data_IF_591930380177
#
_entry.id   IF_591930380177
#
_cell.length_a   1.000
_cell.length_b   1.000
_cell.length_c   1.000
_cell.angle_alpha   90.00
_cell.angle_beta   90.00
_cell.angle_gamma   90.00
#
_symmetry.space_group_name_H-M   'P 1'
#
loop_
_entity.id
_entity.type
_entity.pdbx_description
1 polymer ?
#
# COMPACT_ATOMS: atom_id res chain seq x y z
N UNK A 1 -36.64 -8.19 -4.42
CA UNK A 1 -36.09 -7.17 -4.51
C UNK A 1 -34.71 -6.18 -4.23
N UNK A 2 -34.05 -6.11 -4.72
CA UNK A 2 -32.41 -5.69 -4.48
C UNK A 2 -32.84 -5.07 -3.37
N UNK A 3 -31.91 -4.44 -2.21
CA UNK A 3 -31.66 -3.33 -1.25
C UNK A 3 -30.58 -2.42 -1.95
N UNK A 4 -30.97 -1.07 -2.24
CA UNK A 4 -30.47 0.25 -3.23
C UNK A 4 -29.24 0.31 -2.38
N UNK A 5 -29.23 0.35 -1.38
CA UNK A 5 -28.09 0.31 -0.29
C UNK A 5 -27.23 -0.69 0.15
N UNK A 6 -27.80 -1.84 -0.39
CA UNK A 6 -26.83 -2.67 -0.13
C UNK A 6 -25.66 -3.08 -1.58
N UNK A 7 -26.48 -2.74 -2.65
CA UNK A 7 -25.98 -2.24 -4.12
C UNK A 7 -25.12 -1.47 -4.32
N UNK A 8 -25.28 -0.25 -3.57
CA UNK A 8 -24.48 0.95 -3.44
C UNK A 8 -23.03 0.82 -2.70
N UNK A 9 -23.33 0.15 -1.46
CA UNK A 9 -22.15 -0.39 -0.48
C UNK A 9 -21.44 -1.71 -1.21
N UNK A 10 -22.20 -2.53 -1.78
CA UNK A 10 -20.93 -3.52 -2.61
C UNK A 10 -20.09 -2.56 -4.11
N UNK A 11 -20.56 -1.55 -4.56
CA UNK A 11 -20.26 -0.85 -5.19
C UNK A 11 -18.47 -0.23 -4.64
N UNK A 12 -19.17 0.33 -3.25
CA UNK A 12 -18.09 1.09 -3.01
C UNK A 12 -16.98 0.07 -2.25
N UNK A 13 -17.48 -1.19 -2.17
CA UNK A 13 -16.33 -2.21 -1.49
C UNK A 13 -15.18 -2.32 -2.74
N UNK A 14 -16.03 -2.90 -3.71
CA UNK A 14 -15.44 -2.98 -5.58
C UNK A 14 -14.81 -1.83 -5.52
N UNK A 15 -14.52 -0.56 -5.55
CA UNK A 15 -13.99 0.64 -5.76
C UNK A 15 -12.73 0.53 -4.61
N UNK A 16 -12.99 0.42 -3.28
CA UNK A 16 -11.90 -0.01 -3.06
C UNK A 16 -10.41 -0.91 -2.71
N UNK A 17 -11.28 -2.22 -3.56
CA UNK A 17 -10.77 -3.10 -3.68
C UNK A 17 -9.53 -2.53 -4.88
N UNK A 18 -10.62 -2.03 -5.77
CA UNK A 18 -9.39 -1.68 -7.07
C UNK A 18 -8.48 -0.60 -6.26
N UNK A 19 -8.93 0.24 -5.52
CA UNK A 19 -7.50 1.66 -5.47
C UNK A 19 -6.72 0.97 -4.91
N UNK A 20 -6.47 -0.32 -4.07
CA UNK A 20 -5.64 -1.22 -3.47
C UNK A 20 -4.95 -1.80 -4.33
N UNK A 21 -5.70 -2.60 -5.56
CA UNK A 21 -5.12 -3.39 -6.41
C UNK A 21 -4.01 -2.28 -7.27
N UNK A 22 -4.44 -1.28 -7.33
CA UNK A 22 -4.06 -0.06 -7.96
C UNK A 22 -2.49 0.75 -7.10
N UNK A 23 -2.84 0.38 -5.74
CA UNK A 23 -1.63 1.16 -4.89
C UNK A 23 -0.57 -0.18 -5.55
N UNK A 24 -0.60 -1.33 -4.84
CA UNK A 24 0.30 -2.49 -5.23
C UNK A 24 1.08 -2.10 -6.68
N UNK A 25 0.41 -2.12 -7.75
CA UNK A 25 0.96 -1.67 -8.65
C UNK A 25 1.76 -0.85 -9.35
N UNK A 26 1.05 0.30 -8.80
CA UNK A 26 1.94 1.87 -8.55
C UNK A 26 3.09 1.45 -8.16
N UNK A 27 3.38 0.99 -6.87
CA UNK A 27 4.69 0.97 -6.22
C UNK A 27 5.39 -0.32 -7.08
N UNK A 28 4.98 -1.42 -7.14
CA UNK A 28 5.86 -2.37 -8.13
C UNK A 28 6.26 -1.64 -8.97
N UNK A 29 5.67 -0.92 -10.05
CA UNK A 29 6.00 -0.47 -11.64
C UNK A 29 6.67 1.09 -11.63
N UNK A 30 7.03 1.76 -10.12
CA UNK A 30 7.18 2.93 -9.89
C UNK A 30 6.35 3.59 -10.47
N UNK A 31 5.13 3.55 -10.74
CA UNK A 31 4.43 4.64 -11.08
C UNK A 31 3.87 5.75 -10.17
N UNK A 32 4.94 6.16 -9.93
CA UNK A 32 4.69 7.69 -8.51
C UNK A 32 3.42 8.67 -8.82
N UNK A 33 3.57 9.37 -10.31
CA UNK A 33 2.13 9.98 -10.39
C UNK A 33 1.13 9.17 -10.28
N UNK A 34 1.15 8.04 -10.63
CA UNK A 34 -0.14 7.70 -10.61
C UNK A 34 -0.49 7.00 -9.24
N UNK A 35 0.90 7.00 -8.27
CA UNK A 35 0.60 6.58 -7.06
C UNK A 35 0.19 7.91 -6.54
N UNK A 36 0.45 9.41 -6.60
CA UNK A 36 -0.17 10.36 -5.53
C UNK A 36 -1.57 10.55 -5.99
N UNK A 37 -2.07 10.00 -6.98
CA UNK A 37 -3.40 10.40 -7.65
C UNK A 37 -4.41 9.13 -6.37
N UNK A 38 -3.79 8.13 -5.53
CA UNK A 38 -4.61 7.33 -4.94
C UNK A 38 -4.60 7.77 -3.18
N UNK A 39 -3.76 8.53 -2.75
CA UNK A 39 -3.68 9.38 -1.77
C UNK A 39 -4.85 11.25 -1.46
N UNK A 40 -5.41 11.06 -0.73
CA UNK A 40 -5.55 12.17 -0.01
C UNK A 40 -4.63 13.44 0.08
N UNK A 41 -4.94 14.63 -0.28
CA UNK A 41 -3.77 15.52 0.11
C UNK A 41 -3.00 15.56 1.32
N UNK A 42 -4.20 15.34 2.34
CA UNK A 42 -3.66 15.36 3.65
C UNK A 42 -3.28 14.19 4.32
N UNK A 43 -2.98 12.94 3.72
CA UNK A 43 -3.38 11.45 3.83
C UNK A 43 -1.91 11.04 4.79
N UNK A 44 -1.84 10.15 5.59
CA UNK A 44 -0.78 9.51 6.49
C UNK A 44 -0.31 8.34 5.95
N UNK A 45 1.07 7.78 6.12
CA UNK A 45 1.58 6.67 5.76
C UNK A 45 2.25 6.13 6.92
N UNK A 46 2.35 4.94 7.48
CA UNK A 46 2.49 4.41 8.34
C UNK A 46 3.69 2.77 8.16
N UNK A 47 4.58 2.79 8.03
CA UNK A 47 5.68 1.44 7.49
C UNK A 47 6.59 0.82 7.81
N UNK A 48 6.17 1.45 9.90
CA UNK A 48 7.04 0.87 10.78
C UNK A 48 8.00 1.59 10.90
N UNK A 49 8.97 2.46 10.03
CA UNK A 49 9.68 3.53 10.21
C UNK A 49 9.62 4.67 10.99
N UNK A 50 8.49 5.45 10.07
CA UNK A 50 8.16 6.59 10.62
C UNK A 50 6.83 7.26 9.55
N UNK A 51 6.48 8.02 10.35
CA UNK A 51 4.94 8.28 9.92
C UNK A 51 5.28 9.38 8.63
N UNK A 52 4.84 9.25 7.79
CA UNK A 52 4.61 10.37 6.63
C UNK A 52 3.70 10.86 6.69
N UNK A 53 3.64 12.46 6.77
CA UNK A 53 2.28 13.09 6.75
C UNK A 53 2.55 14.07 5.09
N UNK A 54 1.25 13.75 4.36
CA UNK A 54 0.68 14.51 3.62
C UNK A 54 1.53 13.55 1.99
N UNK A 55 0.50 13.77 0.98
CA UNK A 55 0.66 12.84 -0.18
C UNK A 55 1.61 13.24 -0.87
N UNK A 56 2.35 14.15 -0.99
CA UNK A 56 3.69 14.42 -1.29
C UNK A 56 5.17 13.93 -0.84
N UNK A 57 4.76 14.20 0.42
CA UNK A 57 5.64 13.43 1.44
C UNK A 57 5.94 12.36 0.87
N UNK A 58 4.61 11.55 1.54
CA UNK A 58 4.31 9.85 1.06
C UNK A 58 5.25 9.79 -0.24
N UNK A 59 5.21 10.20 -1.58
CA UNK A 59 5.91 9.90 -3.04
C UNK A 59 6.96 10.45 -2.44
N UNK A 60 7.21 10.91 -2.46
CA UNK A 60 8.59 11.62 -2.20
C UNK A 60 10.05 10.56 -1.68
N UNK A 61 9.21 10.47 -0.06
CA UNK A 61 9.64 9.35 0.42
C UNK A 61 9.85 8.29 0.23
N UNK A 62 9.12 7.41 -0.56
CA UNK A 62 8.37 5.95 -1.26
C UNK A 62 9.87 5.79 -2.32
N UNK A 63 9.29 6.70 -3.47
CA UNK A 63 10.05 7.26 -4.74
C UNK A 63 11.77 7.09 -4.56
N UNK A 64 11.88 7.87 -3.27
CA UNK A 64 13.81 7.96 -3.07
C UNK A 64 14.03 6.53 -2.93
N UNK A 65 13.19 5.49 -1.35
CA UNK A 65 13.39 4.57 -1.01
C UNK A 65 13.66 3.03 -2.16
N UNK A 66 12.16 3.13 -2.61
CA UNK A 66 12.40 2.16 -3.87
C UNK A 66 12.71 2.50 -4.97
N UNK A 67 13.11 3.45 -5.37
CA UNK A 67 13.68 3.97 -7.26
C UNK A 67 14.47 2.49 -7.80
N UNK A 68 15.17 1.59 -7.22
CA UNK A 68 15.91 0.82 -7.42
C UNK A 68 15.87 -0.47 -7.08
N UNK A 69 14.57 -1.16 -6.04
CA UNK A 69 13.99 -1.94 -5.62
C UNK A 69 13.46 -3.03 -6.40
N UNK A 70 13.29 -3.87 -6.58
CA UNK A 70 12.53 -4.85 -7.12
C UNK A 70 11.50 -5.34 -6.37
N UNK A 71 10.54 -4.86 -6.06
CA UNK A 71 9.26 -5.65 -5.10
C UNK A 71 8.20 -5.79 -5.95
N UNK A 72 7.66 -7.25 -5.10
CA UNK A 72 6.68 -7.33 -5.58
C UNK A 72 5.43 -7.13 -4.15
N UNK A 73 4.42 -6.59 -4.31
CA UNK A 73 2.81 -6.69 -2.78
C UNK A 73 1.99 -7.12 -3.67
N UNK A 74 1.14 -7.92 -2.65
CA UNK A 74 0.16 -9.01 -2.84
C UNK A 74 -0.69 -8.51 -1.29
N UNK A 75 -2.06 -8.42 -1.87
CA UNK A 75 -2.97 -8.01 -0.55
C UNK A 75 -3.90 -9.16 -0.99
N UNK A 76 -4.10 -9.93 0.39
CA UNK A 76 -5.15 -10.98 -0.18
C UNK A 76 -6.76 -10.40 0.24
N UNK A 77 -7.53 -11.55 0.82
CA UNK A 77 -9.16 -11.01 0.74
C UNK A 77 -8.90 -10.28 2.50
N UNK A 78 -9.86 -8.68 2.08
CA UNK A 78 -9.97 -7.74 2.91
C UNK A 78 -11.18 -7.88 3.83
N UNK A 79 -10.80 -7.37 5.40
CA UNK A 79 -12.13 -6.62 5.36
C UNK A 79 -12.30 -5.30 5.12
N UNK A 80 -13.46 -5.14 4.61
CA UNK A 80 -13.91 -3.79 4.14
C UNK A 80 -15.21 -2.92 5.03
N UNK A 81 -15.02 -2.25 6.00
CA UNK A 81 -15.95 -1.52 6.27
C UNK A 81 -16.34 -0.39 5.29
N UNK A 82 -17.83 -0.23 5.19
CA UNK A 82 -18.39 1.26 4.30
C UNK A 82 -19.23 1.68 5.46
N UNK A 83 -18.58 2.63 6.31
CA UNK A 83 -19.46 3.48 7.27
C UNK A 83 -20.62 4.01 6.90
N UNK A 84 -20.30 5.04 6.73
CA UNK A 84 -21.47 5.98 6.17
C UNK A 84 -21.25 6.49 4.76
N UNK A 85 -21.35 7.56 4.25
CA UNK A 85 -21.41 8.21 2.76
C UNK A 85 -20.09 8.71 2.63
N UNK A 86 -19.03 8.73 3.21
CA UNK A 86 -17.41 9.26 2.84
C UNK A 86 -16.77 8.69 3.46
N UNK A 87 -17.08 7.42 4.16
CA UNK A 87 -15.54 6.94 5.19
C UNK A 87 -15.83 5.22 5.01
N UNK A 88 -14.48 4.53 4.91
CA UNK A 88 -14.46 3.65 5.19
C UNK A 88 -12.92 2.86 5.40
N UNK A 89 -13.07 2.04 6.21
CA UNK A 89 -12.15 1.18 6.31
C UNK A 89 -11.99 0.05 5.92
N UNK A 90 -10.14 -0.60 5.87
CA UNK A 90 -10.30 -1.47 5.46
C UNK A 90 -8.85 -2.60 6.12
N UNK A 91 -8.83 -3.53 6.61
CA UNK A 91 -7.74 -4.81 6.74
C UNK A 91 -7.46 -5.28 5.86
N UNK A 92 -6.30 -5.61 5.38
CA UNK A 92 -5.74 -6.41 4.33
C UNK A 92 -4.16 -7.27 4.99
N UNK A 93 -4.25 -8.80 5.00
CA UNK A 93 -3.70 -9.10 4.85
C UNK A 93 -2.64 -9.18 3.68
N UNK A 94 -1.27 -9.38 3.85
CA UNK A 94 -0.28 -8.76 2.96
C UNK A 94 1.05 -9.40 3.15
N UNK A 95 1.51 -9.76 1.75
CA UNK A 95 2.66 -10.75 1.43
C UNK A 95 3.37 -9.76 0.99
N UNK A 96 4.90 -9.06 1.27
CA UNK A 96 5.89 -8.76 -0.02
C UNK A 96 7.22 -9.36 -0.01
N UNK A 97 7.57 -9.06 -1.58
CA UNK A 97 9.00 -9.52 -1.72
C UNK A 97 9.93 -7.67 -1.95
N UNK A 98 10.84 -7.66 -1.56
CA UNK A 98 11.97 -6.76 -1.57
C UNK A 98 13.23 -7.22 -1.87
N UNK A 99 13.82 -6.88 -3.04
CA UNK A 99 14.99 -6.79 -3.19
C UNK A 99 15.79 -5.90 -3.39
N UNK A 100 17.38 -5.46 -3.40
CA UNK A 100 18.33 -4.45 -3.37
C UNK A 100 19.10 -4.90 -4.60
N UNK A 101 19.16 -4.75 -5.58
CA UNK A 101 19.86 -5.50 -6.75
C UNK A 101 21.03 -4.84 -6.70
N UNK A 102 21.52 -3.33 -6.35
CA UNK A 102 22.82 -3.12 -6.25
C UNK A 102 23.57 -3.10 -4.90
N UNK A 103 22.72 -3.29 -3.91
CA UNK A 103 23.38 -4.36 -2.40
C UNK A 103 24.15 -5.78 -2.87
N UNK A 104 23.46 -6.65 -4.02
CA UNK A 104 23.99 -7.72 -3.87
C UNK A 104 25.20 -7.84 -3.47
N UNK A 105 25.51 -9.11 -2.62
CA UNK A 105 26.72 -9.69 -2.38
C UNK A 105 27.44 -9.88 -3.20
N UNK A 106 29.29 -9.89 -3.15
CA UNK A 106 30.35 -10.34 -4.13
C UNK A 106 30.05 -11.30 -4.74
N UNK A 107 29.49 -12.38 -4.18
CA UNK A 107 28.94 -13.79 -4.42
C UNK A 107 27.49 -13.58 -5.09
N UNK A 108 26.89 -12.91 -5.93
CA UNK A 108 25.60 -12.46 -6.15
C UNK A 108 24.17 -12.82 -5.46
N UNK A 109 24.84 -12.70 -4.47
CA UNK A 109 23.51 -13.04 -3.59
C UNK A 109 22.36 -12.20 -3.26
N UNK A 110 21.41 -12.45 -3.23
CA UNK A 110 20.05 -10.91 -3.48
C UNK A 110 20.39 -10.51 -2.16
N UNK A 111 20.02 -9.30 -2.37
CA UNK A 111 19.82 -8.28 -0.79
C UNK A 111 18.23 -7.98 -0.48
N UNK A 112 17.50 -8.00 0.69
CA UNK A 112 16.53 -7.59 0.92
C UNK A 112 15.42 -8.69 1.83
N UNK A 113 14.77 -8.70 1.48
CA UNK A 113 13.75 -9.67 2.24
C UNK A 113 12.46 -10.09 1.52
N UNK A 114 11.40 -10.82 2.28
CA UNK A 114 10.53 -11.28 2.27
C UNK A 114 9.23 -11.04 3.76
N UNK A 115 8.77 -10.14 3.47
CA UNK A 115 7.41 -9.98 4.64
C UNK A 115 6.19 -10.15 4.75
N UNK A 116 5.80 -10.02 6.08
CA UNK A 116 3.94 -10.66 6.01
C UNK A 116 3.80 -9.86 6.85
N UNK A 117 2.20 -9.32 6.98
CA UNK A 117 1.81 -8.60 7.68
C UNK A 117 0.01 -8.43 7.57
N UNK A 118 -0.42 -7.01 8.03
CA UNK A 118 -1.12 -6.49 7.48
C UNK A 118 -1.19 -4.76 7.40
N UNK A 119 -1.81 -4.71 6.10
CA UNK A 119 -2.41 -2.69 6.05
C UNK A 119 -3.66 -2.56 7.09
N UNK A 120 -3.46 -1.69 7.75
CA UNK A 120 -4.77 -1.14 8.19
C UNK A 120 -4.94 0.48 7.63
N UNK A 121 -5.78 0.28 7.01
CA UNK A 121 -6.66 1.36 6.02
C UNK A 121 -7.76 2.36 6.53
N UNK A 122 -7.68 3.54 6.02
CA UNK A 122 -8.92 4.61 6.08
C UNK A 122 -8.96 5.12 4.88
N UNK A 123 -10.19 4.58 4.10
CA UNK A 123 -10.53 5.19 3.11
C UNK A 123 -11.12 6.68 2.93
N UNK A 124 -11.47 7.67 2.25
CA UNK A 124 -12.21 9.16 1.79
C UNK A 124 -12.78 8.93 0.61
N UNK A 125 -14.20 8.94 0.78
CA UNK A 125 -14.54 9.21 -1.19
C UNK A 125 -14.46 10.85 -1.36
N UNK A 126 -13.59 11.79 -2.01
CA UNK A 126 -13.50 12.77 -2.29
C UNK A 126 -14.52 14.00 -3.13
N UNK A 127 -14.94 14.67 -3.10
CA UNK A 127 -15.92 15.30 -3.76
C UNK A 127 -15.76 15.12 -5.81
N UNK A 128 -14.95 14.17 -5.92
CA UNK A 128 -15.07 14.26 -7.52
C UNK A 128 -15.08 12.93 -7.91
N UNK A 129 -16.12 12.07 -6.49
CA UNK A 129 -16.23 10.62 -6.36
C UNK A 129 -15.51 9.65 -6.12
N UNK A 130 -14.23 9.88 -6.15
CA UNK A 130 -13.11 8.91 -6.40
C UNK A 130 -12.70 8.36 -4.86
N UNK A 131 -12.72 7.34 -4.23
CA UNK A 131 -12.21 7.06 -3.18
C UNK A 131 -10.13 6.63 -2.68
N UNK A 132 -10.18 7.45 -2.08
CA UNK A 132 -8.64 7.46 -1.86
C UNK A 132 -8.31 7.48 -0.30
N UNK A 133 -7.19 6.90 -0.72
CA UNK A 133 -6.05 6.26 1.28
C UNK A 133 -6.55 8.00 1.95
N UNK A 134 -6.93 8.24 2.89
CA UNK A 134 -6.64 8.49 4.08
C UNK A 134 -5.61 8.48 5.37
N UNK A 135 -5.64 6.78 5.45
CA UNK A 135 -3.96 6.59 6.22
C UNK A 135 -4.24 5.08 5.90
N UNK A 136 -2.99 4.61 5.93
CA UNK A 136 -2.35 3.43 5.90
C UNK A 136 -1.75 3.26 7.00
N UNK A 137 -1.82 2.24 7.38
CA UNK A 137 -0.29 1.66 8.47
C UNK A 137 -0.32 0.25 8.56
N UNK A 138 0.84 -0.09 8.08
CA UNK A 138 1.62 -1.49 7.81
C UNK A 138 2.11 -2.24 9.08
N UNK A 139 1.56 -3.02 9.75
CA UNK A 139 1.68 -4.19 10.46
C UNK A 139 2.47 -4.96 10.66
N UNK A 140 3.54 -5.39 10.85
CA UNK A 140 4.58 -6.49 10.35
C UNK A 140 4.23 -7.86 11.02
N UNK A 141 3.83 -9.00 10.96
CA UNK A 141 4.14 -9.90 11.59
C UNK A 141 5.33 -10.88 11.45
N UNK A 142 6.24 -10.90 10.77
CA UNK A 142 7.16 -11.30 9.84
C UNK A 142 7.85 -10.90 9.10
N UNK A 143 9.52 -10.76 9.00
CA UNK A 143 10.58 -10.33 7.94
C UNK A 143 11.40 -11.46 8.14
N UNK A 144 11.74 -11.69 6.67
CA UNK A 144 12.78 -13.38 6.63
C UNK A 144 13.97 -12.31 5.67
N UNK A 145 14.80 -12.20 5.93
CA UNK A 145 16.50 -11.95 5.29
C UNK A 145 16.30 -12.88 3.94
N UNK A 146 16.62 -12.04 2.77
CA UNK A 146 16.89 -12.97 1.28
C UNK A 146 18.39 -13.47 1.84
N UNK A 147 19.23 -14.11 0.75
CA UNK A 147 20.14 -15.01 0.94
C UNK A 147 21.69 -13.69 1.30
N UNK A 148 21.63 -13.08 0.88
CA UNK A 148 22.44 -11.96 0.96
C UNK A 148 22.25 -10.82 2.43
N UNK A 149 21.13 -11.22 3.23
CA UNK A 149 20.93 -10.12 4.22
C UNK A 149 20.02 -9.18 3.72
N UNK A 150 19.64 -8.42 5.05
CA UNK A 150 18.91 -7.35 4.80
C UNK A 150 19.47 -6.08 4.16
N UNK A 151 18.82 -5.44 3.63
CA UNK A 151 19.44 -4.00 2.73
C UNK A 151 19.56 -3.45 4.26
N UNK A 152 21.01 -2.81 3.69
CA UNK A 152 21.58 -1.26 4.36
C UNK A 152 20.83 0.36 4.04
N UNK A 153 20.30 0.70 4.72
CA UNK A 153 19.67 2.15 4.43
C UNK A 153 20.86 3.02 4.58
#
# INVERSE_FOLDING_TARGET
>A
MSDPRAIERLTHVEAIKVLKARYFRAVDTKDWAGLAELFCIDATLDAGVAVRDGRDEIVRTMSRALADVVSVHHGHMPEITVADDRSATGIWAMDDHLEWPTQSTERGAPVGFRGSGHYHDHYRLDHDGRWRFRSVVLTRIRIDPLAGGMATR
#
